data_IF_381181234883
#
_entry.id   IF_381181234883
#
_cell.length_a   1.000
_cell.length_b   1.000
_cell.length_c   1.000
_cell.angle_alpha   90.00
_cell.angle_beta   90.00
_cell.angle_gamma   90.00
#
_symmetry.space_group_name_H-M   'P 1'
#
loop_
_entity.id
_entity.type
_entity.pdbx_description
1 polymer ?
#
# COMPACT_ATOMS: atom_id res chain seq x y z
N UNK A 1 12.60 -67.63 6.24
CA UNK A 1 12.89 -68.29 5.26
C UNK A 1 12.59 -69.59 5.68
N UNK A 2 11.80 -70.84 5.79
CA UNK A 2 11.79 -71.39 4.22
C UNK A 2 10.53 -71.38 3.53
N UNK A 3 9.65 -71.33 2.82
CA UNK A 3 8.92 -70.88 1.86
C UNK A 3 8.18 -72.13 1.03
N UNK A 4 7.34 -71.94 0.68
CA UNK A 4 6.51 -72.19 -1.28
C UNK A 4 5.27 -73.48 -0.60
N UNK A 5 4.28 -73.63 -1.72
CA UNK A 5 4.19 -73.86 -2.63
C UNK A 5 3.11 -73.30 -3.55
N UNK A 6 3.54 -72.28 -4.47
CA UNK A 6 3.13 -72.99 -5.97
C UNK A 6 2.13 -73.73 -6.00
N UNK A 7 0.77 -73.18 -6.85
CA UNK A 7 0.60 -72.68 -8.44
C UNK A 7 -0.48 -73.72 -9.10
N UNK A 8 -1.34 -73.41 -9.58
CA UNK A 8 -2.13 -73.72 -11.02
C UNK A 8 -2.91 -72.95 -11.52
N UNK A 9 -1.99 -72.98 -12.94
CA UNK A 9 -2.82 -72.16 -14.13
C UNK A 9 -4.07 -72.58 -14.77
N UNK A 10 -5.17 -71.79 -14.94
CA UNK A 10 -5.96 -72.35 -15.86
C UNK A 10 -6.11 -72.07 -17.27
N UNK A 11 -6.75 -73.49 -18.12
CA UNK A 11 -6.15 -73.81 -19.63
C UNK A 11 -6.70 -73.08 -20.37
N UNK A 12 -6.21 -73.00 -21.76
CA UNK A 12 -6.64 -72.75 -22.90
C UNK A 12 -7.59 -73.34 -23.87
N UNK A 13 -8.37 -72.33 -24.46
CA UNK A 13 -9.46 -73.61 -25.39
C UNK A 13 -8.78 -73.22 -26.84
N UNK A 14 -9.23 -74.65 -27.58
CA UNK A 14 -8.64 -74.79 -28.89
C UNK A 14 -8.90 -74.21 -29.87
N UNK A 15 -8.61 -74.39 -31.19
CA UNK A 15 -9.13 -73.60 -32.18
C UNK A 15 -10.16 -74.52 -33.18
N UNK A 16 -10.92 -73.50 -33.67
CA UNK A 16 -11.74 -73.33 -35.30
C UNK A 16 -13.07 -73.49 -35.52
N UNK A 17 -13.14 -73.62 -36.68
CA UNK A 17 -14.11 -73.43 -37.53
C UNK A 17 -15.51 -72.53 -37.90
N UNK A 18 -15.73 -71.58 -39.10
CA UNK A 18 -16.39 -70.82 -39.60
C UNK A 18 -18.04 -71.12 -39.59
N UNK A 19 -19.31 -70.10 -39.94
CA UNK A 19 -19.20 -68.78 -40.82
C UNK A 19 -20.45 -68.80 -40.31
N UNK A 20 -21.22 -67.23 -41.07
CA UNK A 20 -20.97 -66.67 -41.96
C UNK A 20 -21.10 -64.86 -41.65
N UNK A 21 -20.70 -64.57 -42.63
CA UNK A 21 -20.99 -62.88 -43.42
C UNK A 21 -22.46 -62.31 -43.26
N UNK A 22 -23.07 -61.07 -42.56
CA UNK A 22 -23.96 -60.62 -42.65
C UNK A 22 -23.76 -59.39 -43.62
N UNK A 23 -24.51 -58.79 -44.26
CA UNK A 23 -24.40 -58.07 -45.78
C UNK A 23 -23.95 -56.83 -44.61
N UNK A 24 -23.17 -55.90 -46.17
CA UNK A 24 -22.60 -54.08 -45.66
C UNK A 24 -23.91 -53.82 -45.58
N UNK A 25 -24.31 -53.35 -44.69
CA UNK A 25 -25.08 -51.91 -44.07
C UNK A 25 -24.40 -50.30 -44.10
N UNK A 26 -24.82 -49.69 -44.54
CA UNK A 26 -24.06 -48.49 -44.71
C UNK A 26 -23.63 -47.56 -43.30
N UNK A 27 -23.00 -47.23 -43.24
CA UNK A 27 -22.08 -46.37 -42.65
C UNK A 27 -22.23 -45.84 -41.23
N UNK A 28 -22.48 -46.70 -39.86
CA UNK A 28 -21.96 -45.84 -38.70
C UNK A 28 -21.05 -45.02 -38.20
N UNK A 29 -21.06 -43.85 -38.07
CA UNK A 29 -20.49 -42.41 -37.41
C UNK A 29 -20.08 -43.06 -35.75
N UNK A 30 -18.88 -43.27 -35.21
CA UNK A 30 -18.70 -43.58 -34.21
C UNK A 30 -19.43 -42.70 -32.97
N UNK A 31 -19.55 -43.15 -31.92
CA UNK A 31 -20.29 -42.18 -30.93
C UNK A 31 -19.36 -40.96 -30.56
N UNK A 32 -20.01 -39.54 -31.01
CA UNK A 32 -19.13 -38.46 -30.40
C UNK A 32 -19.27 -38.69 -29.10
N UNK A 33 -18.01 -38.77 -28.46
CA UNK A 33 -17.29 -38.38 -26.94
C UNK A 33 -18.46 -37.54 -25.94
N UNK A 34 -18.43 -38.06 -24.73
CA UNK A 34 -19.38 -37.57 -23.52
C UNK A 34 -18.97 -35.87 -23.59
N UNK A 35 -19.83 -34.93 -23.65
CA UNK A 35 -19.78 -33.41 -23.26
C UNK A 35 -18.33 -33.44 -22.80
N UNK A 36 -17.17 -32.80 -23.01
CA UNK A 36 -16.10 -32.21 -22.13
C UNK A 36 -16.92 -31.27 -21.46
N UNK A 37 -16.86 -31.65 -20.28
CA UNK A 37 -17.21 -30.96 -18.80
C UNK A 37 -16.89 -29.24 -19.49
N UNK A 38 -17.96 -28.51 -19.28
CA UNK A 38 -17.43 -27.10 -19.26
C UNK A 38 -16.84 -27.22 -17.92
N UNK A 39 -15.80 -25.94 -18.42
CA UNK A 39 -15.02 -25.58 -17.18
C UNK A 39 -15.85 -25.13 -16.00
N UNK A 40 -16.30 -25.63 -14.96
CA UNK A 40 -17.05 -25.32 -14.11
C UNK A 40 -16.03 -24.07 -13.28
N UNK A 41 -16.43 -22.63 -13.75
CA UNK A 41 -15.87 -22.01 -12.95
C UNK A 41 -15.39 -20.39 -13.80
N UNK A 42 -16.77 -19.97 -14.54
CA UNK A 42 -16.93 -18.58 -14.77
C UNK A 42 -17.98 -18.13 -13.91
N UNK A 43 -18.14 -18.15 -12.77
CA UNK A 43 -18.82 -17.58 -12.25
C UNK A 43 -18.31 -16.49 -11.42
N UNK A 44 -19.22 -14.71 -10.91
CA UNK A 44 -18.32 -13.89 -10.45
C UNK A 44 -17.72 -14.08 -9.54
N UNK A 45 -17.43 -15.08 -8.17
CA UNK A 45 -16.39 -15.80 -7.51
C UNK A 45 -15.53 -16.02 -8.34
N UNK A 46 -15.20 -16.34 -8.71
CA UNK A 46 -13.55 -16.72 -10.36
C UNK A 46 -13.48 -15.37 -10.75
N UNK A 47 -14.39 -14.52 -11.02
CA UNK A 47 -13.72 -13.42 -12.05
C UNK A 47 -13.18 -12.29 -10.70
N UNK A 48 -13.87 -12.66 -9.35
CA UNK A 48 -13.40 -11.96 -8.15
C UNK A 48 -12.68 -12.37 -7.40
N UNK A 49 -11.73 -13.82 -7.83
CA UNK A 49 -10.22 -14.57 -6.96
C UNK A 49 -8.94 -13.71 -7.28
N UNK A 50 -8.98 -12.93 -8.41
CA UNK A 50 -7.92 -11.96 -9.25
C UNK A 50 -7.62 -10.88 -7.83
N UNK A 51 -8.76 -10.50 -7.20
CA UNK A 51 -8.83 -9.22 -5.81
C UNK A 51 -8.87 -9.50 -4.99
N UNK A 52 -8.82 -10.92 -4.31
CA UNK A 52 -8.86 -11.44 -3.20
C UNK A 52 -7.78 -10.84 -2.31
N UNK A 53 -8.14 -10.41 -1.01
CA UNK A 53 -7.30 -10.03 -0.14
C UNK A 53 -6.11 -11.08 0.09
N UNK A 54 -4.84 -10.35 0.39
CA UNK A 54 -3.39 -10.86 0.43
C UNK A 54 -3.64 -10.88 1.72
N UNK A 55 -2.76 -12.36 1.91
CA UNK A 55 -2.84 -12.85 3.78
C UNK A 55 -1.38 -12.55 3.69
N UNK A 56 -0.84 -12.00 4.45
CA UNK A 56 0.27 -11.93 5.10
C UNK A 56 0.42 -11.77 6.51
N UNK A 57 -0.71 -12.04 7.10
CA UNK A 57 -0.29 -12.51 8.70
C UNK A 57 0.39 -11.15 9.52
N UNK A 58 0.61 -10.30 8.83
CA UNK A 58 1.58 -9.07 9.22
C UNK A 58 0.72 -8.00 9.46
N UNK A 59 1.00 -7.30 10.49
CA UNK A 59 -0.04 -5.96 11.58
C UNK A 59 -0.33 -4.84 10.02
N UNK A 60 0.51 -4.77 10.00
CA UNK A 60 0.34 -4.20 8.06
C UNK A 60 0.44 -4.73 6.59
N UNK A 61 -0.50 -4.96 5.86
CA UNK A 61 -0.50 -5.30 4.95
C UNK A 61 -1.21 -4.69 3.58
N UNK A 62 0.17 -4.37 2.66
CA UNK A 62 -0.53 -3.90 1.73
C UNK A 62 -1.52 -4.52 0.51
N UNK A 63 -2.20 -4.24 -0.04
CA UNK A 63 -3.55 -4.85 -0.36
C UNK A 63 -3.51 -5.20 -1.87
N UNK A 64 -2.94 -3.67 -2.08
CA UNK A 64 -2.67 -3.75 -3.62
C UNK A 64 -2.24 -2.38 -3.51
N UNK A 65 -1.45 -1.67 -4.59
CA UNK A 65 -0.89 -0.17 -4.15
C UNK A 65 -1.62 1.01 -4.18
N UNK A 66 -2.75 0.99 -4.15
CA UNK A 66 -3.60 1.90 -3.59
C UNK A 66 -4.56 1.82 -1.98
N UNK A 67 -4.68 0.69 -1.91
CA UNK A 67 -5.07 0.03 -0.30
C UNK A 67 -4.43 -0.86 0.51
N UNK A 68 -3.92 -0.16 2.10
CA UNK A 68 -3.48 -0.74 2.64
C UNK A 68 -4.96 -1.84 3.93
N UNK A 69 -4.24 -2.55 4.50
CA UNK A 69 -5.05 -3.49 5.47
C UNK A 69 -3.92 -3.48 6.61
N UNK A 70 -4.67 -2.98 8.33
CA UNK A 70 -4.53 -2.94 9.36
C UNK A 70 -5.16 -3.90 10.44
N UNK A 71 -4.03 -4.85 11.08
CA UNK A 71 -4.39 -5.69 12.19
C UNK A 71 -4.55 -4.91 13.47
N UNK A 72 -5.71 -4.67 14.25
CA UNK A 72 -5.66 -4.20 15.23
C UNK A 72 -5.65 -4.93 16.49
N UNK A 73 -5.98 -6.35 16.32
CA UNK A 73 -6.14 -7.69 17.12
C UNK A 73 -4.44 -8.28 17.24
N UNK A 74 -3.07 -8.20 16.58
CA UNK A 74 -2.18 -8.97 16.09
C UNK A 74 -0.89 -8.20 17.28
N UNK A 75 -1.47 -6.97 17.66
CA UNK A 75 -0.20 -6.47 18.45
C UNK A 75 -1.16 -5.67 19.55
N UNK A 76 -2.21 -5.25 19.35
CA UNK A 76 -3.56 -5.09 20.42
C UNK A 76 -3.40 -3.04 20.68
N UNK A 77 -2.01 -2.81 19.93
CA UNK A 77 -1.67 -1.76 19.68
C UNK A 77 -2.44 -0.46 19.12
N UNK A 78 -2.85 1.09 19.36
CA UNK A 78 -4.19 1.58 18.30
C UNK A 78 -3.16 1.96 17.18
N UNK A 79 -3.89 2.34 16.39
CA UNK A 79 -3.53 3.12 15.08
C UNK A 79 -4.28 4.31 15.27
N UNK A 80 -3.17 5.60 14.55
CA UNK A 80 -4.00 6.91 13.95
C UNK A 80 -3.50 6.94 12.40
N UNK A 81 -5.18 7.04 12.02
CA UNK A 81 -4.84 7.15 10.24
C UNK A 81 -5.52 8.36 10.33
N UNK A 82 -5.43 9.40 9.22
CA UNK A 82 -6.26 10.41 9.04
C UNK A 82 -7.83 10.39 8.28
N UNK A 83 -8.34 11.15 8.88
CA UNK A 83 -9.89 11.14 9.20
C UNK A 83 -10.63 10.97 8.04
N UNK A 84 -11.25 10.57 7.44
CA UNK A 84 -11.83 9.51 6.40
C UNK A 84 -10.88 9.14 5.24
N UNK A 85 -9.90 8.55 5.69
CA UNK A 85 -9.21 7.08 4.80
C UNK A 85 -9.27 5.90 5.17
N UNK A 86 -11.18 5.91 5.96
CA UNK A 86 -11.37 4.38 6.22
C UNK A 86 -11.77 3.98 5.14
N UNK A 87 -12.20 3.07 4.33
CA UNK A 87 -12.79 2.01 3.55
C UNK A 87 -13.84 0.97 3.57
N UNK A 88 -13.13 0.52 4.69
CA UNK A 88 -13.87 -1.00 5.12
C UNK A 88 -13.23 -1.05 6.56
N UNK A 89 -13.97 -1.90 7.55
CA UNK A 89 -13.64 -2.45 8.55
C UNK A 89 -14.25 -3.59 8.97
N UNK A 90 -13.18 -4.60 9.55
CA UNK A 90 -13.88 -6.34 9.74
C UNK A 90 -13.51 -6.78 11.39
N UNK A 91 -14.67 -6.76 11.89
CA UNK A 91 -14.40 -7.27 13.18
C UNK A 91 -14.80 -6.29 14.31
N UNK A 92 -14.33 -6.03 15.51
CA UNK A 92 -14.84 -5.16 16.43
C UNK A 92 -13.75 -4.11 16.80
N UNK A 93 -14.04 -2.85 15.78
CA UNK A 93 -13.45 -1.65 15.86
C UNK A 93 -14.20 -0.85 16.70
N UNK A 94 -13.56 -0.24 16.98
CA UNK A 94 -13.75 1.43 17.63
C UNK A 94 -12.89 2.39 17.05
N UNK A 95 -13.67 3.47 16.82
CA UNK A 95 -13.18 4.96 16.07
C UNK A 95 -13.61 5.84 16.69
N UNK A 96 -12.26 6.94 17.10
CA UNK A 96 -12.69 8.24 17.94
C UNK A 96 -11.72 8.99 17.12
N UNK A 97 -12.44 10.53 17.90
CA UNK A 97 -11.50 11.24 16.57
C UNK A 97 -10.51 12.01 17.71
N UNK A 98 -9.46 12.53 17.44
CA UNK A 98 -9.08 12.80 18.23
C UNK A 98 -9.23 14.55 18.33
N UNK A 99 -10.55 15.06 17.77
CA UNK A 99 -11.10 16.71 17.66
C UNK A 99 -12.00 16.67 18.52
N UNK A 100 -12.62 15.65 19.05
CA UNK A 100 -14.36 16.11 19.98
C UNK A 100 -14.18 15.15 21.15
N UNK A 101 -13.84 15.63 22.15
CA UNK A 101 -14.42 15.22 23.76
C UNK A 101 -13.93 14.27 24.64
N UNK A 102 -12.64 13.75 24.30
CA UNK A 102 -12.21 13.02 25.54
C UNK A 102 -10.65 13.89 26.01
N UNK A 103 -10.85 14.33 27.58
CA UNK A 103 -9.69 14.53 28.42
C UNK A 103 -7.94 14.63 28.06
N UNK A 104 -7.66 14.81 27.04
CA UNK A 104 -6.45 14.68 26.38
C UNK A 104 -6.41 15.99 25.52
N UNK A 105 -6.11 17.44 25.93
CA UNK A 105 -5.43 18.22 25.37
C UNK A 105 -3.68 18.25 25.32
N UNK A 106 -3.51 17.29 24.37
CA UNK A 106 -2.45 17.49 23.45
C UNK A 106 -2.42 18.79 22.38
N UNK A 107 -2.09 19.65 23.23
CA UNK A 107 -1.77 20.87 22.33
C UNK A 107 -1.53 21.36 20.68
N UNK A 108 -2.19 20.88 19.66
CA UNK A 108 -2.31 21.15 17.99
C UNK A 108 -2.80 22.29 17.86
N UNK A 109 -3.29 23.27 18.88
CA UNK A 109 -3.25 24.49 18.69
C UNK A 109 -2.52 25.67 18.35
N UNK A 110 -1.71 25.12 17.36
CA UNK A 110 0.18 26.13 17.25
C UNK A 110 -0.01 26.12 15.90
N UNK A 111 -0.54 24.99 15.22
CA UNK A 111 -0.30 24.93 13.76
C UNK A 111 -1.33 25.53 12.40
N UNK A 112 -2.63 26.07 13.18
CA UNK A 112 -3.56 26.34 12.17
C UNK A 112 -3.72 25.55 11.06
N UNK A 113 -3.44 24.17 10.74
CA UNK A 113 -3.73 22.96 9.50
C UNK A 113 -4.05 22.06 10.69
N UNK A 114 -5.05 21.64 10.73
CA UNK A 114 -6.26 20.68 11.78
C UNK A 114 -5.72 19.59 11.08
N UNK A 115 -4.69 18.85 11.34
CA UNK A 115 -4.91 17.21 11.19
C UNK A 115 -5.64 16.47 11.83
N UNK A 116 -6.86 16.31 11.16
CA UNK A 116 -8.16 14.94 11.67
C UNK A 116 -7.30 13.53 11.91
N UNK A 117 -6.93 13.63 12.72
CA UNK A 117 -6.45 11.91 13.08
C UNK A 117 -8.06 11.09 13.70
N UNK A 118 -7.83 10.25 13.02
CA UNK A 118 -8.74 9.18 13.54
C UNK A 118 -8.29 7.82 14.49
N UNK A 119 -8.33 7.42 15.67
CA UNK A 119 -7.76 6.78 16.29
C UNK A 119 -8.85 5.66 16.05
N UNK A 120 -8.12 4.68 15.12
CA UNK A 120 -8.48 3.25 15.72
C UNK A 120 -8.32 2.19 16.45
N UNK A 121 -9.04 1.69 17.31
CA UNK A 121 -8.64 0.81 18.32
C UNK A 121 -9.41 -0.67 18.20
N UNK A 122 -9.39 -1.80 18.85
CA UNK A 122 -10.30 -3.31 18.87
C UNK A 122 -9.82 -4.24 18.21
N UNK A 123 -10.38 -5.14 18.31
CA UNK A 123 -9.86 -6.42 17.32
C UNK A 123 -10.51 -6.91 16.44
N UNK A 124 -9.38 -6.31 15.54
CA UNK A 124 -10.50 -6.48 14.06
C UNK A 124 -9.50 -5.81 12.57
N UNK A 125 -9.91 -5.58 11.53
CA UNK A 125 -9.03 -5.22 10.27
C UNK A 125 -9.99 -3.61 10.12
N UNK A 126 -9.03 -2.94 9.87
CA UNK A 126 -9.07 -1.85 8.55
C UNK A 126 -8.50 -1.31 7.50
N UNK A 127 -9.26 -1.13 6.50
CA UNK A 127 -8.62 -1.08 5.13
C UNK A 127 -8.78 0.47 5.19
N UNK A 128 -8.15 1.36 4.94
CA UNK A 128 -7.43 2.38 4.70
C UNK A 128 -7.17 2.87 3.10
N UNK A 129 -7.38 4.52 2.46
CA UNK A 129 -6.85 4.46 1.04
C UNK A 129 -6.77 5.84 1.09
N UNK A 130 -6.81 7.01 0.22
CA UNK A 130 -6.99 8.18 0.28
C UNK A 130 -7.00 8.32 -1.02
N UNK A 131 -7.69 9.22 -2.08
CA UNK A 131 -7.91 9.61 -3.30
C UNK A 131 -7.42 9.16 -4.43
N UNK A 132 -7.00 7.78 -4.22
CA UNK A 132 -6.20 6.58 -5.76
C UNK A 132 -5.13 6.98 -5.33
N UNK A 133 -3.72 7.21 -4.40
CA UNK A 133 -2.99 7.45 -4.06
C UNK A 133 -2.23 6.41 -4.09
N UNK A 134 -0.78 6.02 -4.27
CA UNK A 134 -0.23 5.26 -3.75
C UNK A 134 0.53 5.08 -2.49
N UNK A 135 0.19 3.89 -2.11
CA UNK A 135 0.56 3.75 -0.59
C UNK A 135 1.84 3.10 -0.24
N UNK A 136 2.95 3.25 0.51
CA UNK A 136 3.69 2.66 1.07
C UNK A 136 4.05 2.73 2.69
N UNK A 137 3.96 1.52 2.93
CA UNK A 137 4.24 1.62 4.14
C UNK A 137 5.91 1.39 4.52
N UNK A 138 6.13 2.14 5.71
CA UNK A 138 7.58 2.28 5.98
C UNK A 138 7.85 1.77 7.26
N UNK A 139 8.44 0.70 7.84
CA UNK A 139 8.90 0.37 8.90
C UNK A 139 10.07 1.29 9.73
N UNK A 140 9.85 1.51 10.70
CA UNK A 140 11.14 2.09 11.95
C UNK A 140 11.50 1.07 12.80
N UNK A 141 12.20 0.77 12.86
CA UNK A 141 13.28 -0.32 13.58
C UNK A 141 14.29 0.90 14.64
N UNK A 142 13.74 2.21 15.26
CA UNK A 142 14.66 2.53 16.11
C UNK A 142 14.80 4.17 15.59
N UNK A 143 14.63 4.22 14.38
CA UNK A 143 15.56 5.21 13.22
C UNK A 143 14.47 6.33 13.35
N UNK A 144 14.30 7.57 12.56
CA UNK A 144 14.01 8.65 12.31
C UNK A 144 13.75 9.07 11.03
N UNK A 145 12.43 9.63 10.09
CA UNK A 145 12.22 10.01 9.73
C UNK A 145 11.00 11.22 9.21
N UNK A 146 11.63 12.22 8.30
CA UNK A 146 10.79 13.67 8.28
C UNK A 146 9.91 13.38 6.90
N UNK A 147 8.62 13.13 7.65
CA UNK A 147 7.80 13.77 6.16
C UNK A 147 6.65 14.40 5.85
N UNK A 148 6.24 14.89 4.94
CA UNK A 148 5.37 16.36 4.93
C UNK A 148 3.89 15.54 5.12
N UNK A 149 2.84 16.29 6.54
CA UNK A 149 2.07 15.62 7.09
C UNK A 149 0.94 15.76 6.03
N UNK A 150 1.12 16.58 4.99
CA UNK A 150 -0.10 16.20 4.11
C UNK A 150 -0.29 14.58 3.55
N UNK A 151 1.02 14.14 3.46
CA UNK A 151 1.29 12.69 2.90
C UNK A 151 1.60 11.64 3.82
N UNK A 152 1.11 11.99 4.77
CA UNK A 152 0.83 10.87 6.39
C UNK A 152 -0.71 10.51 5.65
N UNK A 153 -0.92 9.03 5.70
CA UNK A 153 -1.64 8.58 5.25
C UNK A 153 -2.33 8.10 7.20
N UNK A 154 -1.37 7.03 7.77
CA UNK A 154 -1.55 6.31 8.86
C UNK A 154 -0.39 6.03 9.51
N UNK A 155 -0.50 5.60 11.00
CA UNK A 155 0.87 5.01 11.87
C UNK A 155 0.30 4.50 12.74
N UNK A 156 1.30 3.57 13.21
CA UNK A 156 1.36 3.09 14.63
C UNK A 156 0.98 4.32 15.59
N UNK A 157 0.57 4.23 16.96
CA UNK A 157 0.49 5.02 17.93
C UNK A 157 1.26 4.77 18.78
N UNK A 158 2.48 3.63 18.77
CA UNK A 158 3.32 3.71 19.49
C UNK A 158 4.72 4.45 18.59
N UNK A 159 4.93 4.76 17.81
CA UNK A 159 5.98 6.07 17.12
C UNK A 159 6.37 7.30 17.99
N UNK A 160 6.42 7.74 18.12
CA UNK A 160 6.91 9.61 19.26
C UNK A 160 6.88 10.13 17.69
N UNK A 161 5.86 11.38 17.73
CA UNK A 161 6.00 12.12 16.39
C UNK A 161 5.76 14.00 16.81
N UNK A 162 6.29 14.75 15.88
CA UNK A 162 6.48 15.48 16.42
C UNK A 162 6.25 16.81 14.76
N UNK A 163 5.23 17.67 15.44
CA UNK A 163 4.98 18.44 14.04
C UNK A 163 6.02 19.91 13.94
N UNK A 164 6.47 20.14 13.04
CA UNK A 164 7.46 21.06 12.48
C UNK A 164 6.76 22.22 11.61
N UNK A 165 6.74 22.94 11.87
CA UNK A 165 6.44 23.99 10.64
C UNK A 165 7.84 24.89 10.22
N UNK A 166 7.81 24.54 8.78
CA UNK A 166 8.77 25.41 7.95
C UNK A 166 8.43 26.77 7.24
N UNK A 167 8.64 27.95 8.13
CA UNK A 167 8.35 29.19 7.38
C UNK A 167 9.29 29.46 5.91
N UNK A 168 8.31 29.95 5.06
CA UNK A 168 9.14 30.49 3.97
C UNK A 168 8.71 31.30 2.99
N UNK A 169 8.64 32.69 2.35
CA UNK A 169 8.70 33.29 1.68
C UNK A 169 8.12 32.75 0.04
N UNK A 170 6.69 32.28 -0.43
CA UNK A 170 6.53 32.07 -1.88
C UNK A 170 5.90 30.23 -1.66
N UNK A 171 6.08 29.85 -0.36
CA UNK A 171 5.58 28.24 0.17
C UNK A 171 4.01 28.63 -0.03
N UNK A 172 2.85 27.88 -0.32
CA UNK A 172 1.72 27.59 -0.87
C UNK A 172 0.94 27.48 0.82
N UNK A 173 0.34 28.63 1.11
CA UNK A 173 -0.04 28.85 2.36
C UNK A 173 0.27 29.54 3.58
N UNK A 174 1.95 29.80 3.21
CA UNK A 174 2.47 30.53 3.77
C UNK A 174 3.59 29.41 4.95
N UNK A 175 3.63 28.35 5.10
CA UNK A 175 4.16 27.36 5.90
C UNK A 175 4.08 26.06 4.99
N UNK A 176 5.11 24.99 5.01
CA UNK A 176 5.26 23.57 5.20
C UNK A 176 5.32 22.88 6.47
N UNK A 177 4.17 22.00 6.84
CA UNK A 177 4.29 21.67 8.11
C UNK A 177 4.79 19.52 7.38
N UNK A 178 5.29 19.44 8.42
CA UNK A 178 6.04 18.29 8.22
C UNK A 178 5.84 17.31 9.73
N UNK A 179 6.18 16.10 9.51
CA UNK A 179 5.80 15.09 11.01
C UNK A 179 7.29 14.48 10.94
N UNK A 180 7.72 15.02 12.08
CA UNK A 180 9.22 13.58 12.11
C UNK A 180 8.53 12.82 13.19
N UNK A 181 8.55 11.38 12.76
CA UNK A 181 8.45 10.05 13.21
C UNK A 181 10.27 9.33 13.66
N UNK A 182 9.62 8.95 15.20
CA UNK A 182 11.19 8.40 15.70
C UNK A 182 10.51 6.90 16.69
N UNK A 183 11.43 6.02 16.28
CA UNK A 183 11.00 4.54 17.13
C UNK A 183 10.72 3.43 16.37
N UNK A 184 10.08 2.51 16.94
CA UNK A 184 9.44 1.36 16.20
C UNK A 184 8.15 1.32 15.83
N UNK A 185 7.80 1.19 14.83
CA UNK A 185 6.37 0.93 14.45
C UNK A 185 6.46 1.06 12.60
N UNK A 186 5.32 0.97 12.43
CA UNK A 186 5.14 1.76 10.64
C UNK A 186 4.22 3.09 10.75
N UNK A 187 5.12 3.61 9.50
CA UNK A 187 3.84 4.89 9.11
C UNK A 187 3.74 4.15 7.34
N UNK A 188 1.91 4.76 7.19
CA UNK A 188 1.77 4.51 5.89
C UNK A 188 1.95 6.15 5.47
N UNK A 189 2.89 5.94 4.20
CA UNK A 189 2.88 7.28 3.41
C UNK A 189 2.11 7.20 2.06
N UNK A 190 1.59 8.13 1.51
CA UNK A 190 0.88 8.29 0.18
C UNK A 190 1.61 9.44 -0.58
N UNK A 191 1.52 8.76 -1.88
CA UNK A 191 2.51 9.56 -3.07
C UNK A 191 1.07 9.33 -4.24
N UNK A 192 1.68 10.43 -5.07
CA UNK A 192 1.07 10.56 -6.53
C UNK A 192 2.00 9.81 -7.26
N UNK A 193 1.79 8.76 -8.08
CA UNK A 193 2.51 8.28 -8.95
C UNK A 193 3.49 7.42 -7.72
N UNK A 194 4.10 6.72 -8.62
CA UNK A 194 5.61 5.85 -8.28
C UNK A 194 6.31 6.74 -7.87
N UNK A 195 7.00 6.60 -6.20
CA UNK A 195 8.05 7.94 -5.46
C UNK A 195 9.41 7.50 -6.17
N UNK A 196 9.91 8.25 -6.27
CA UNK A 196 11.67 8.43 -6.21
C UNK A 196 12.42 8.82 -5.37
N UNK A 197 13.53 8.01 -4.69
CA UNK A 197 14.46 8.50 -3.55
C UNK A 197 15.94 8.59 -3.82
N UNK A 198 16.22 9.64 -4.16
CA UNK A 198 17.95 10.16 -4.35
C UNK A 198 18.20 10.83 -2.73
N UNK A 199 19.93 10.18 -2.95
CA UNK A 199 20.64 10.62 -1.95
C UNK A 199 20.83 12.67 -2.12
N UNK A 200 20.87 12.57 -0.86
CA UNK A 200 21.24 14.13 -0.43
C UNK A 200 22.31 14.13 -1.06
N UNK A 201 22.80 15.75 -1.44
CA UNK A 201 23.80 16.25 -1.58
C UNK A 201 23.69 17.42 -1.27
N UNK A 202 25.03 18.42 -1.06
CA UNK A 202 24.80 19.74 -0.74
C UNK A 202 23.89 20.47 -1.58
N UNK A 203 24.09 20.48 -2.80
CA UNK A 203 23.58 20.80 -4.60
C UNK A 203 22.09 20.29 -4.70
N UNK A 204 21.57 19.44 -3.44
CA UNK A 204 19.97 19.40 -3.68
C UNK A 204 18.76 20.10 -3.43
N UNK A 205 17.79 20.79 -4.40
CA UNK A 205 16.74 20.99 -4.55
C UNK A 205 15.94 20.35 -4.89
N UNK A 206 14.41 20.44 -4.35
CA UNK A 206 13.29 19.90 -4.91
C UNK A 206 12.47 20.64 -4.78
N UNK A 207 10.78 20.60 -5.36
CA UNK A 207 10.30 21.38 -5.35
C UNK A 207 9.29 21.08 -3.94
N UNK A 208 8.63 22.13 -3.48
CA UNK A 208 8.06 21.85 -1.73
C UNK A 208 6.70 21.14 -2.41
N UNK A 209 6.17 21.03 -3.10
CA UNK A 209 5.06 20.50 -3.92
C UNK A 209 5.34 18.77 -4.13
N UNK A 210 6.59 18.59 -4.26
CA UNK A 210 6.91 16.94 -4.88
C UNK A 210 7.56 16.61 -3.90
N UNK A 211 8.14 17.05 -2.70
CA UNK A 211 8.87 16.24 -1.41
C UNK A 211 7.72 15.74 -0.58
N UNK A 212 8.10 14.22 -0.65
CA UNK A 212 7.48 13.45 0.54
C UNK A 212 8.04 13.48 1.34
N UNK A 213 9.11 12.80 1.91
CA UNK A 213 9.99 12.38 2.69
C UNK A 213 11.78 12.70 2.49
N UNK A 214 12.03 12.76 3.91
CA UNK A 214 13.33 12.69 3.99
C UNK A 214 14.09 12.32 5.24
N UNK A 215 15.66 11.94 5.25
CA UNK A 215 15.94 11.71 6.52
C UNK A 215 16.27 12.88 7.60
N UNK A 216 15.73 12.32 8.86
CA UNK A 216 15.22 13.14 9.97
C UNK A 216 16.97 14.48 10.64
N UNK A 217 18.05 13.77 9.68
CA UNK A 217 19.06 14.06 9.98
C UNK A 217 19.20 15.54 8.57
N UNK A 218 18.96 15.46 7.68
CA UNK A 218 18.73 16.71 7.04
C UNK A 218 17.91 17.86 7.51
N UNK A 219 19.14 19.20 6.96
CA UNK A 219 18.47 20.71 7.34
C UNK A 219 17.53 20.88 6.11
N UNK A 220 16.15 21.16 6.30
CA UNK A 220 15.28 22.12 4.97
C UNK A 220 15.47 23.19 5.35
N UNK A 221 16.26 23.93 4.22
CA UNK A 221 16.30 25.23 3.86
C UNK A 221 15.12 25.84 2.80
N UNK A 222 14.46 26.74 2.90
CA UNK A 222 13.26 27.33 2.02
C UNK A 222 14.47 28.25 1.17
N UNK A 223 14.63 28.20 0.03
CA UNK A 223 15.26 28.81 -1.10
C UNK A 223 14.54 29.07 -2.14
N UNK A 224 13.73 30.52 -2.61
CA UNK A 224 13.53 30.62 -3.71
C UNK A 224 14.09 30.98 -4.42
N UNK A 225 14.09 30.41 -5.78
CA UNK A 225 15.12 30.76 -6.99
C UNK A 225 14.04 31.79 -7.84
N UNK A 226 14.24 32.60 -7.72
CA UNK A 226 13.45 34.08 -8.51
C UNK A 226 14.15 33.71 -9.53
N UNK A 227 13.80 32.67 -10.67
CA UNK A 227 14.07 32.79 -12.02
C UNK A 227 12.45 33.48 -12.26
N UNK A 228 13.04 34.82 -12.76
CA UNK A 228 11.79 35.67 -13.84
C UNK A 228 12.54 34.99 -14.92
N UNK A 229 11.16 33.66 -15.46
CA UNK A 229 11.38 33.29 -16.58
C UNK A 229 10.64 34.38 -17.96
N UNK A 230 11.00 34.98 -18.27
CA UNK A 230 9.93 36.15 -19.06
C UNK A 230 8.90 35.42 -19.50
N UNK A 231 8.68 34.43 -19.41
CA UNK A 231 7.42 33.64 -20.47
C UNK A 231 6.38 33.17 -19.55
N UNK A 232 6.06 34.02 -17.90
CA UNK A 232 4.63 33.56 -17.58
C UNK A 232 3.49 33.99 -17.94
N UNK A 233 2.75 32.52 -18.82
CA UNK A 233 1.58 32.66 -19.57
C UNK A 233 0.83 33.50 -18.50
N UNK A 234 -0.36 34.09 -18.97
CA UNK A 234 -1.39 34.70 -17.92
C UNK A 234 -2.17 33.95 -17.16
N UNK A 235 -1.51 33.16 -16.27
CA UNK A 235 -2.37 32.75 -15.10
C UNK A 235 -1.23 31.51 -14.03
N UNK A 236 0.07 31.62 -14.59
CA UNK A 236 0.94 30.99 -13.72
C UNK A 236 1.50 31.86 -13.01
N UNK A 237 1.61 31.79 -11.77
CA UNK A 237 2.48 32.50 -10.87
C UNK A 237 3.59 32.30 -10.69
N UNK A 238 4.41 31.38 -11.18
CA UNK A 238 5.62 31.47 -11.63
C UNK A 238 6.65 30.95 -10.15
N UNK A 239 6.53 31.52 -9.26
CA UNK A 239 7.05 31.29 -8.07
C UNK A 239 7.43 29.69 -7.40
N UNK A 240 8.16 28.92 -8.22
CA UNK A 240 8.79 27.75 -8.07
C UNK A 240 9.10 27.64 -6.73
N UNK A 241 8.75 27.59 -5.16
CA UNK A 241 9.25 27.27 -4.35
C UNK A 241 9.94 26.33 -3.50
N UNK A 242 11.67 26.04 -4.32
CA UNK A 242 12.37 25.17 -3.62
C UNK A 242 12.78 24.92 -2.36
N UNK A 243 13.03 23.90 -2.14
CA UNK A 243 13.47 23.23 -0.42
C UNK A 243 15.49 23.00 -1.01
N UNK A 244 16.06 24.00 -0.21
CA UNK A 244 17.60 22.66 -0.06
C UNK A 244 17.30 21.96 0.65
N UNK A 245 18.04 20.74 0.60
CA UNK A 245 18.61 20.00 1.52
C UNK A 245 20.11 19.80 1.48
N UNK A 246 20.58 19.67 3.24
CA UNK A 246 21.56 19.45 3.81
C UNK A 246 21.88 18.90 4.83
N UNK A 247 22.72 18.05 4.13
CA UNK A 247 23.20 16.98 5.01
C UNK A 247 24.56 16.01 4.97
N UNK A 248 24.37 15.23 5.94
CA UNK A 248 25.94 14.50 6.07
C UNK A 248 25.48 13.49 4.41
N UNK A 249 26.83 12.78 4.11
CA UNK A 249 26.64 11.68 3.15
C UNK A 249 25.58 10.37 3.84
N UNK A 250 25.05 9.52 3.00
CA UNK A 250 24.29 8.55 3.59
C UNK A 250 22.66 9.29 4.08
N UNK A 251 22.40 10.36 3.98
CA UNK A 251 20.86 10.94 4.06
C UNK A 251 20.06 11.27 2.57
N UNK A 252 18.76 10.97 2.66
CA UNK A 252 17.85 10.71 1.42
C UNK A 252 16.76 11.73 1.45
N UNK A 253 16.05 11.72 0.10
CA UNK A 253 15.03 12.73 0.18
C UNK A 253 14.52 11.80 -0.99
N UNK A 254 12.96 11.70 -1.11
CA UNK A 254 11.73 11.22 -1.13
C UNK A 254 10.97 11.96 -2.54
N UNK A 255 10.72 12.29 -3.54
CA UNK A 255 10.31 13.00 -4.23
C UNK A 255 8.74 11.91 -4.96
N UNK A 256 7.69 12.87 -5.21
CA UNK A 256 6.26 12.24 -6.13
C UNK A 256 6.57 12.47 -7.20
N UNK A 257 5.92 11.97 -8.59
CA UNK A 257 6.41 12.26 -9.88
C UNK A 257 4.64 13.17 -9.78
N UNK A 258 5.18 14.81 -8.87
CA UNK A 258 3.36 15.62 -8.97
C UNK A 258 3.97 16.89 -9.44
N UNK A 259 3.06 17.91 -10.50
CA UNK A 259 3.32 19.15 -10.15
C UNK A 259 2.07 19.70 -9.86
N UNK A 260 2.09 21.06 -9.69
CA UNK A 260 0.71 21.61 -9.58
C UNK A 260 0.62 22.79 -11.12
#
# INVERSE_FOLDING_TARGET
>A
QPPAPGGYGQPAPPPGYGQPTPPPGYGQQPPQGAPQGMPQGAGVTAALQQFRETATGQRWTQQNKKLVRVDLGAEGQPVLARQGSMVLYQGKVDFSYKGAGFAGRVVGNATGQEMQLMRCTGKGQVFLADNSAMLHPIELQGDAVCVSAENVLAFDESLQYEVRRIEGHGIPGGALFTMQFQGTGTIVVKTRGVPVVLPVTPTTFADCNAVVAWSAAAQVVVSSQVRMRRNSYAGDTGESVNLQFRAAPGSFVVVQPYEI
#
